data_IF_528821992131
#
_entry.id   IF_528821992131
#
_cell.length_a   1.000
_cell.length_b   1.000
_cell.length_c   1.000
_cell.angle_alpha   90.00
_cell.angle_beta   90.00
_cell.angle_gamma   90.00
#
_symmetry.space_group_name_H-M   'P 1'
#
loop_
_entity.id
_entity.type
_entity.pdbx_description
1 polymer ?
#
# COMPACT_ATOMS: atom_id res chain seq x y z
N UNK A 1 -14.14 2.57 24.44
CA UNK A 1 -14.19 2.69 24.34
C UNK A 1 -13.57 3.41 23.85
N UNK A 2 -13.50 3.31 24.23
CA UNK A 2 -12.72 3.47 23.99
C UNK A 2 -12.00 4.04 23.36
N UNK A 3 -12.06 4.27 22.97
CA UNK A 3 -11.45 4.19 22.31
C UNK A 3 -11.23 4.57 21.08
N UNK A 4 -11.57 5.12 21.77
CA UNK A 4 -11.82 5.00 20.85
C UNK A 4 -10.87 6.30 19.82
N UNK A 5 -10.64 7.02 20.42
CA UNK A 5 -9.56 7.94 19.99
C UNK A 5 -8.03 7.59 19.90
N UNK A 6 -7.72 7.33 18.81
CA UNK A 6 -5.92 7.30 19.20
C UNK A 6 -5.34 7.72 19.52
N UNK A 7 -3.96 8.00 19.90
CA UNK A 7 -2.96 9.04 20.35
C UNK A 7 -1.50 8.61 19.27
N UNK A 8 -1.64 9.74 18.36
CA UNK A 8 -0.47 9.47 17.68
C UNK A 8 0.56 10.46 18.34
N UNK A 9 1.97 9.92 18.15
CA UNK A 9 3.21 10.80 18.55
C UNK A 9 3.43 11.45 17.31
N UNK A 10 3.50 11.56 16.23
CA UNK A 10 3.63 12.78 15.25
C UNK A 10 2.87 12.07 14.14
N UNK A 11 2.77 12.95 12.77
CA UNK A 11 1.92 12.27 11.55
C UNK A 11 2.39 11.75 11.12
N UNK A 12 3.74 11.02 11.03
CA UNK A 12 4.02 10.44 10.50
C UNK A 12 3.74 8.62 11.10
N UNK A 13 3.12 8.70 12.19
CA UNK A 13 2.84 7.83 12.87
C UNK A 13 1.63 7.34 12.82
N UNK A 14 0.50 8.82 12.54
CA UNK A 14 -0.42 8.82 12.06
C UNK A 14 -0.76 7.57 10.78
N UNK A 15 0.21 8.35 9.63
CA UNK A 15 0.10 8.03 8.70
C UNK A 15 0.11 6.11 8.47
N UNK A 16 1.34 6.03 9.18
CA UNK A 16 1.88 4.90 8.98
C UNK A 16 0.78 3.68 9.88
N UNK A 17 -0.22 3.91 10.41
CA UNK A 17 -1.49 3.88 11.15
C UNK A 17 -2.10 3.30 10.37
N UNK A 18 -2.62 4.20 9.09
CA UNK A 18 -3.24 4.31 8.10
C UNK A 18 -3.51 3.72 7.25
N UNK A 19 -1.95 3.39 6.98
CA UNK A 19 -1.57 2.75 5.53
C UNK A 19 -0.29 1.39 5.68
N UNK A 20 -0.31 1.27 7.26
CA UNK A 20 1.43 0.79 7.46
C UNK A 20 1.33 -0.94 7.16
N UNK A 21 1.35 -0.94 5.70
CA UNK A 21 1.34 -2.42 5.10
C UNK A 21 2.26 -2.17 3.70
N UNK A 22 2.85 -3.86 3.64
CA UNK A 22 3.61 -3.53 2.54
C UNK A 22 2.76 -2.94 0.86
N UNK A 23 1.46 -3.08 0.89
CA UNK A 23 0.22 -3.38 -0.26
C UNK A 23 -0.41 -2.17 -0.14
N UNK A 24 -0.79 -1.42 0.63
CA UNK A 24 -1.80 -0.51 1.07
C UNK A 24 -1.23 0.69 -0.13
N UNK A 25 -0.16 1.30 0.56
CA UNK A 25 1.00 2.21 -1.05
C UNK A 25 1.07 2.19 -1.57
N UNK A 26 1.21 1.06 -2.12
CA UNK A 26 1.40 0.27 -3.58
C UNK A 26 -0.04 0.66 -4.33
N UNK A 27 -1.01 0.12 -3.78
CA UNK A 27 -2.41 0.11 -4.25
C UNK A 27 -2.94 1.47 -4.77
N UNK A 28 -2.61 2.38 -3.53
CA UNK A 28 -3.16 3.80 -3.64
C UNK A 28 -2.27 4.39 -4.97
N UNK A 29 -0.67 4.18 -4.79
CA UNK A 29 0.28 5.27 -5.95
C UNK A 29 -0.34 4.48 -7.11
N UNK A 30 -0.65 3.12 -7.52
CA UNK A 30 -1.33 2.56 -8.80
C UNK A 30 -2.57 3.65 -8.67
N UNK A 31 -3.53 3.67 -8.05
CA UNK A 31 -4.97 4.21 -8.11
C UNK A 31 -4.51 5.51 -8.99
N UNK A 32 -3.11 6.39 -8.24
CA UNK A 32 -2.83 7.76 -8.35
C UNK A 32 -2.62 7.83 -10.14
N UNK A 33 -2.37 6.88 -10.81
CA UNK A 33 -2.13 6.89 -11.94
C UNK A 33 -3.35 7.27 -12.84
N UNK A 34 -4.99 5.80 -12.82
CA UNK A 34 -5.82 6.43 -13.32
C UNK A 34 -6.53 5.35 -12.18
N UNK A 35 -7.99 5.51 -12.64
CA UNK A 35 -9.01 4.04 -11.63
C UNK A 35 -8.25 3.23 -12.61
N UNK A 36 -8.95 2.10 -11.84
CA UNK A 36 -8.73 0.36 -12.32
C UNK A 36 -9.92 -0.60 -11.56
N UNK A 37 -9.56 -1.24 -12.52
CA UNK A 37 -10.75 -2.53 -11.90
C UNK A 37 -9.62 -3.66 -11.47
N UNK A 38 -10.32 -4.84 -10.65
CA UNK A 38 -9.62 -5.00 -9.89
C UNK A 38 -8.77 -6.20 -10.51
N UNK A 39 -8.88 -6.77 -12.07
CA UNK A 39 -8.22 -7.40 -12.22
C UNK A 39 -6.30 -6.23 -12.97
N UNK A 40 -6.44 -5.15 -13.40
CA UNK A 40 -6.27 -4.49 -13.32
C UNK A 40 -4.79 -4.15 -12.04
N UNK A 41 -5.51 -3.92 -10.95
CA UNK A 41 -4.90 -3.97 -9.74
C UNK A 41 -3.95 -5.07 -9.42
N UNK A 42 -4.65 -6.44 -9.50
CA UNK A 42 -3.49 -7.39 -9.15
C UNK A 42 -2.54 -7.50 -10.29
N UNK A 43 -2.60 -7.01 -11.55
CA UNK A 43 -1.69 -7.43 -12.36
C UNK A 43 -0.77 -6.44 -11.95
N UNK A 44 -0.65 -5.23 -11.55
CA UNK A 44 0.36 -4.59 -10.90
C UNK A 44 0.25 -4.82 -9.76
N UNK A 45 0.17 -5.71 -8.64
CA UNK A 45 0.77 -6.13 -7.21
C UNK A 45 0.13 -7.47 -7.41
N UNK A 46 0.90 -8.13 -8.51
CA UNK A 46 0.72 -9.49 -8.53
C UNK A 46 0.89 -10.61 -7.46
N UNK A 47 1.99 -10.19 -6.61
CA UNK A 47 2.46 -10.98 -5.57
C UNK A 47 1.79 -10.60 -4.27
N UNK A 48 0.63 -9.92 -4.51
CA UNK A 48 -0.51 -9.72 -3.20
C UNK A 48 -1.11 -10.90 -3.49
N UNK A 49 -1.70 -11.86 -2.55
CA UNK A 49 -2.76 -12.78 -2.86
C UNK A 49 -4.50 -12.16 -3.63
N UNK A 50 -4.79 -12.76 -3.57
CA UNK A 50 -6.42 -11.85 -3.76
C UNK A 50 -7.35 -11.78 -2.30
N UNK A 51 -6.78 -12.66 -1.28
CA UNK A 51 -7.49 -12.18 -0.13
C UNK A 51 -6.84 -11.47 0.48
N UNK A 52 -5.32 -11.27 0.23
CA UNK A 52 -4.66 -9.82 0.76
C UNK A 52 -5.39 -8.56 -0.06
N UNK A 53 -5.48 -8.78 -0.86
CA UNK A 53 -5.90 -7.04 -2.11
C UNK A 53 -7.48 -7.08 -2.06
N UNK A 54 -8.36 -7.55 -1.95
CA UNK A 54 -9.29 -8.26 -1.68
C UNK A 54 -9.85 -6.92 -0.10
N UNK A 55 -8.97 -7.90 0.89
CA UNK A 55 -9.33 -6.95 2.02
C UNK A 55 -8.44 -5.53 2.37
N UNK A 56 -7.45 -5.57 1.67
CA UNK A 56 -7.30 -3.94 1.83
C UNK A 56 -7.70 -3.02 0.81
N UNK A 57 -8.52 -3.48 -0.05
CA UNK A 57 -9.34 -2.62 -0.63
C UNK A 57 -10.49 -2.20 -0.04
N UNK A 58 -10.92 -3.26 0.85
CA UNK A 58 -12.13 -3.29 1.61
C UNK A 58 -11.98 -1.97 2.92
N UNK A 59 -10.25 -2.28 3.16
CA UNK A 59 -10.02 -1.30 3.89
C UNK A 59 -9.98 0.06 3.75
N UNK A 60 -9.27 0.02 2.66
CA UNK A 60 -9.04 1.55 1.67
C UNK A 60 -10.43 2.19 1.64
N UNK A 61 -11.06 1.01 1.45
CA UNK A 61 -12.12 2.17 0.74
C UNK A 61 -13.16 2.14 2.45
N UNK A 62 -12.95 1.74 3.52
CA UNK A 62 -13.50 2.12 4.54
C UNK A 62 -13.02 3.61 5.41
N UNK A 63 -11.60 3.24 5.08
CA UNK A 63 -11.16 4.49 5.45
C UNK A 63 -10.96 6.00 4.72
N UNK A 64 -11.72 5.67 3.07
CA UNK A 64 -11.87 6.78 2.96
C UNK A 64 -11.23 7.30 1.98
N UNK A 65 -10.21 6.45 1.78
CA UNK A 65 -9.11 6.60 0.53
C UNK A 65 -9.63 6.09 -0.74
N UNK A 66 -10.35 5.34 -0.92
CA UNK A 66 -10.86 4.27 -2.31
C UNK A 66 -12.34 4.22 -2.46
N UNK A 67 -13.03 4.93 -3.48
CA UNK A 67 -13.98 4.50 -3.58
C UNK A 67 -14.10 3.41 -4.60
N UNK A 68 -15.19 2.57 -4.56
CA UNK A 68 -15.49 1.34 -5.16
C UNK A 68 -16.71 1.61 -5.89
N UNK A 69 -16.71 1.89 -7.56
CA UNK A 69 -17.82 2.35 -8.21
C UNK A 69 -18.17 1.20 -9.17
N UNK A 70 -19.26 0.67 -8.78
CA UNK A 70 -20.41 -0.12 -9.56
C UNK A 70 -20.95 0.54 -10.42
N UNK A 71 -20.92 0.55 -12.53
CA UNK A 71 -21.48 1.15 -13.23
C UNK A 71 -23.01 0.68 -13.60
N UNK A 72 -23.35 -0.77 -12.88
CA UNK A 72 -24.35 -1.24 -13.18
C UNK A 72 -24.55 -1.43 -14.48
N UNK A 73 -23.56 -2.06 -15.16
CA UNK A 73 -23.58 -2.65 -16.67
C UNK A 73 -23.28 -3.99 -16.91
N UNK A 74 -23.98 -4.53 -17.98
CA UNK A 74 -24.01 -5.85 -18.15
C UNK A 74 -22.90 -5.93 -19.60
N UNK A 75 -21.79 -6.80 -19.07
CA UNK A 75 -21.00 -7.22 -18.24
C UNK A 75 -20.47 -6.78 -17.01
N UNK A 76 -20.87 -6.51 -15.72
CA UNK A 76 -20.74 -6.14 -14.73
C UNK A 76 -19.22 -5.17 -14.68
N UNK A 77 -19.36 -3.91 -14.72
CA UNK A 77 -17.92 -3.08 -14.51
C UNK A 77 -18.09 -2.64 -13.40
N UNK A 78 -17.22 -2.80 -12.70
CA UNK A 78 -16.55 -2.18 -11.30
C UNK A 78 -15.30 -1.65 -11.41
N UNK A 79 -15.24 -0.05 -10.66
CA UNK A 79 -13.35 0.67 -10.79
C UNK A 79 -13.18 0.98 -10.06
N UNK A 80 -11.93 0.90 -9.13
CA UNK A 80 -11.26 1.50 -7.66
C UNK A 80 -11.15 2.67 -8.04
N UNK A 81 -11.10 4.06 -7.04
CA UNK A 81 -10.14 5.32 -7.59
C UNK A 81 -9.95 5.94 -6.31
N UNK A 82 -9.02 6.93 -6.30
CA UNK A 82 -8.71 7.68 -4.95
C UNK A 82 -10.50 8.45 -4.96
N UNK A 83 -10.40 8.77 -3.47
CA UNK A 83 -11.10 10.18 -3.08
C UNK A 83 -10.15 11.12 -3.18
N UNK A 84 -10.47 12.46 -3.24
CA UNK A 84 -10.04 13.37 -2.62
C UNK A 84 -8.93 13.36 -1.52
N UNK A 85 -9.12 12.39 -0.39
CA UNK A 85 -8.40 12.36 0.34
C UNK A 85 -7.16 11.36 0.32
N UNK A 86 -7.37 10.24 -0.52
CA UNK A 86 -6.40 9.24 -1.00
C UNK A 86 -5.84 9.87 -1.68
N UNK A 87 -5.98 10.98 -3.02
CA UNK A 87 -5.36 11.61 -3.85
C UNK A 87 -4.22 12.36 -3.01
N UNK A 88 -4.47 13.31 -2.23
CA UNK A 88 -3.58 13.94 -1.03
C UNK A 88 -2.66 13.69 -0.42
N UNK A 89 -2.89 12.15 -0.31
CA UNK A 89 -1.63 10.95 0.37
C UNK A 89 -1.21 11.15 -0.56
N UNK A 90 -1.05 10.41 -1.79
CA UNK A 90 -0.41 9.93 -2.90
C UNK A 90 0.49 11.18 -3.27
N UNK A 91 -0.12 12.14 -3.14
CA UNK A 91 0.87 13.58 -3.59
C UNK A 91 1.72 13.88 -2.63
N UNK A 92 1.80 13.40 -1.24
CA UNK A 92 2.45 13.33 -0.26
C UNK A 92 3.53 11.77 -0.19
N UNK A 93 3.15 11.05 -0.88
CA UNK A 93 3.80 9.58 -1.07
C UNK A 93 4.97 10.12 -2.31
N UNK A 94 4.88 10.48 -2.82
CA UNK A 94 5.70 10.62 -4.03
C UNK A 94 7.18 11.09 -4.05
N UNK A 95 7.28 12.13 -3.16
CA UNK A 95 8.62 12.54 -2.67
C UNK A 95 9.55 11.14 -2.02
N UNK A 96 8.37 10.58 -0.89
CA UNK A 96 8.76 9.16 -0.91
C UNK A 96 9.36 7.90 -1.68
N UNK A 97 8.89 8.37 -3.21
CA UNK A 97 8.89 7.14 -4.13
C UNK A 97 10.62 7.73 -4.73
N UNK A 98 10.75 9.09 -4.54
CA UNK A 98 11.84 9.53 -5.17
C UNK A 98 12.77 8.96 -4.94
N UNK A 99 12.59 9.18 -3.04
CA UNK A 99 14.14 9.03 -2.65
C UNK A 99 13.96 7.13 -2.77
N UNK A 100 13.41 6.71 -2.61
CA UNK A 100 13.57 4.65 -2.86
C UNK A 100 13.98 4.75 -4.12
N UNK A 101 14.11 5.44 -5.09
CA UNK A 101 14.56 5.82 -6.70
C UNK A 101 16.02 5.61 -6.47
N UNK A 102 16.17 7.00 -5.75
CA UNK A 102 17.91 7.59 -5.73
C UNK A 102 18.51 6.67 -4.83
N UNK A 103 17.86 5.99 -4.21
CA UNK A 103 18.43 5.10 -3.10
C UNK A 103 18.39 3.46 -3.23
N UNK A 104 17.75 3.00 -4.59
CA UNK A 104 17.60 1.87 -4.97
C UNK A 104 18.59 0.53 -4.42
N UNK A 105 19.78 0.85 -5.17
CA UNK A 105 21.17 0.22 -4.59
C UNK A 105 21.46 -0.06 -2.88
N UNK A 106 21.41 1.07 -2.52
CA UNK A 106 21.84 1.09 -0.64
C UNK A 106 20.77 0.32 -0.04
N UNK A 107 18.92 0.45 -0.68
CA UNK A 107 17.78 -0.40 -0.36
C UNK A 107 18.31 -1.75 -0.46
N UNK A 108 18.62 -2.03 -1.85
CA UNK A 108 18.49 -3.42 -2.04
C UNK A 108 19.64 -4.59 -1.79
N UNK A 109 20.75 -3.42 -1.04
CA UNK A 109 22.38 -4.02 -0.79
C UNK A 109 21.80 -4.63 0.98
N UNK A 110 21.25 -3.09 1.35
CA UNK A 110 20.39 -3.41 2.98
C UNK A 110 19.73 -4.84 3.48
N UNK A 111 18.99 -4.89 2.23
CA UNK A 111 18.27 -6.08 2.19
C UNK A 111 18.53 -7.55 1.94
N UNK A 112 19.67 -7.69 1.75
CA UNK A 112 20.66 -9.00 1.45
C UNK A 112 21.24 -8.97 2.28
N UNK A 113 21.75 -7.76 2.77
CA UNK A 113 22.76 -8.04 4.27
C UNK A 113 21.52 -8.91 5.47
N UNK A 114 20.54 -7.80 5.76
CA UNK A 114 19.83 -8.40 6.53
C UNK A 114 18.98 -9.59 6.24
N UNK A 115 18.76 -10.14 5.08
CA UNK A 115 18.38 -11.57 4.90
C UNK A 115 19.69 -12.57 5.23
N UNK A 116 21.13 -12.00 5.02
CA UNK A 116 21.84 -13.03 5.22
C UNK A 116 22.11 -13.13 6.83
N UNK A 117 21.93 -11.85 7.82
CA UNK A 117 22.17 -12.52 8.91
C UNK A 117 20.71 -13.02 9.64
N UNK A 118 19.81 -13.34 8.82
CA UNK A 118 18.12 -14.03 9.22
C UNK A 118 19.03 -15.48 9.17
N UNK A 119 19.07 -15.78 8.12
CA UNK A 119 19.76 -16.85 7.85
C UNK A 119 20.29 -17.87 9.02
N UNK A 120 20.32 -18.12 9.50
CA UNK A 120 21.04 -18.99 10.36
C UNK A 120 22.64 -19.27 10.77
N UNK A 121 21.89 -19.25 11.39
CA UNK A 121 22.48 -19.23 11.66
C UNK A 121 22.69 -19.88 12.43
N UNK A 122 23.02 -20.71 12.53
CA UNK A 122 23.11 -21.30 12.72
C UNK A 122 24.12 -21.57 12.29
N UNK A 123 24.04 -21.76 11.91
CA UNK A 123 24.54 -21.53 11.30
C UNK A 123 25.49 -20.91 11.23
N UNK A 124 25.63 -21.11 11.46
CA UNK A 124 26.39 -20.44 11.36
C UNK A 124 26.95 -20.21 11.19
N UNK A 125 27.16 -19.80 11.28
CA UNK A 125 27.50 -18.72 11.01
C UNK A 125 28.05 -18.41 11.33
N UNK A 126 28.20 -18.75 11.51
CA UNK A 126 28.27 -18.23 11.91
C UNK A 126 28.76 -17.23 11.57
#
# INVERSE_FOLDING_TARGET
>A
MDNETETFTCGLHATLALIGSKWKPLILTFLGQKSRRYGELKRCVRDASDKVLIQHLKELEADGLVVRTDFGEVPPRVEYSLTPFGHSLVLALKPLCGWGEENRREIEASMVRSRTRKIPVNHTMA
#
